data_IF_328622479921
#
_entry.id   IF_328622479921
#
_cell.length_a   1.000
_cell.length_b   1.000
_cell.length_c   1.000
_cell.angle_alpha   90.00
_cell.angle_beta   90.00
_cell.angle_gamma   90.00
#
_symmetry.space_group_name_H-M   'P 1'
#
loop_
_entity.id
_entity.type
_entity.pdbx_description
1 polymer ?
#
# COMPACT_ATOMS: atom_id res chain seq x y z
N UNK A 1 8.18 -12.03 -7.24
CA UNK A 1 8.35 -11.37 -5.92
C UNK A 1 7.32 -12.04 -4.69
N UNK A 2 5.88 -12.07 -5.11
CA UNK A 2 5.11 -12.39 -4.22
C UNK A 2 5.24 -13.89 -4.24
N UNK A 3 4.85 -14.72 -3.80
CA UNK A 3 4.68 -16.03 -3.10
C UNK A 3 3.40 -16.61 -3.69
N UNK A 4 3.08 -18.08 -4.25
CA UNK A 4 2.06 -18.45 -4.49
C UNK A 4 0.64 -18.16 -3.40
N UNK A 5 0.85 -18.33 -2.43
CA UNK A 5 -0.07 -17.70 -1.38
C UNK A 5 -0.93 -16.52 -1.80
N UNK A 6 -0.25 -15.00 -2.31
CA UNK A 6 -0.68 -14.19 -3.02
C UNK A 6 -1.16 -14.39 -4.21
N UNK A 7 -1.24 -15.34 -4.98
CA UNK A 7 -1.45 -14.98 -6.60
C UNK A 7 -2.75 -15.45 -6.76
N UNK A 8 -3.62 -15.78 -5.73
CA UNK A 8 -5.13 -16.26 -5.53
C UNK A 8 -5.91 -15.54 -5.13
N UNK A 9 -7.20 -15.01 -6.20
CA UNK A 9 -8.06 -13.85 -5.57
C UNK A 9 -8.98 -13.90 -4.14
N UNK A 10 -8.84 -15.15 -3.86
CA UNK A 10 -9.59 -15.28 -2.49
C UNK A 10 -8.27 -14.74 -1.43
N UNK A 11 -6.91 -14.11 -1.99
CA UNK A 11 -6.24 -13.52 -0.92
C UNK A 11 -6.94 -12.43 -0.41
N UNK A 12 -6.84 -11.79 0.87
CA UNK A 12 -6.84 -10.54 1.25
C UNK A 12 -6.52 -10.11 2.94
N UNK A 13 -5.90 -9.13 2.82
CA UNK A 13 -5.73 -8.81 4.03
C UNK A 13 -6.63 -8.45 5.03
N UNK A 14 -6.83 -8.48 6.55
CA UNK A 14 -7.71 -7.63 7.48
C UNK A 14 -6.99 -6.61 8.25
N UNK A 15 -7.59 -5.81 8.49
CA UNK A 15 -7.13 -4.44 9.31
C UNK A 15 -8.47 -4.62 10.21
N UNK A 16 -8.35 -3.56 11.70
CA UNK A 16 -8.78 -3.18 12.10
C UNK A 16 -10.48 -2.34 11.22
N UNK A 17 -10.19 -1.38 10.15
CA UNK A 17 -11.05 -1.29 9.80
C UNK A 17 -11.59 -1.40 8.08
N UNK A 18 -10.42 -1.86 7.97
CA UNK A 18 -10.50 -2.50 5.94
C UNK A 18 -10.04 -3.51 6.27
N UNK A 19 -10.73 -3.91 4.72
CA UNK A 19 -10.04 -5.45 3.72
C UNK A 19 -9.41 -4.70 2.23
N UNK A 20 -8.21 -5.65 2.16
CA UNK A 20 -7.52 -5.60 1.30
C UNK A 20 -8.19 -6.73 0.54
N UNK A 21 -8.27 -6.29 -0.69
CA UNK A 21 -9.03 -7.98 -1.90
C UNK A 21 -8.49 -7.19 -3.18
N UNK A 22 -8.21 -8.68 -3.75
CA UNK A 22 -7.87 -8.20 -5.23
C UNK A 22 -9.15 -7.51 -5.68
N UNK A 23 -8.84 -6.89 -6.89
CA UNK A 23 -9.58 -5.17 -7.37
C UNK A 23 -10.86 -6.77 -8.14
N UNK A 24 -11.93 -6.04 -8.36
CA UNK A 24 -12.97 -6.37 -8.78
C UNK A 24 -13.43 -5.71 -10.13
N UNK A 25 -14.07 -6.75 -11.22
CA UNK A 25 -15.09 -5.96 -12.40
C UNK A 25 -15.78 -5.25 -12.04
N UNK A 26 -16.62 -5.25 -11.26
CA UNK A 26 -17.23 -4.20 -10.30
C UNK A 26 -16.94 -2.81 -9.62
N UNK A 27 -15.47 -3.14 -9.48
CA UNK A 27 -14.81 -1.93 -8.70
C UNK A 27 -14.85 -0.71 -9.98
N UNK A 28 -14.99 -0.73 -11.51
CA UNK A 28 -14.44 -0.18 -12.66
C UNK A 28 -15.33 1.33 -12.59
N UNK A 29 -16.79 0.91 -11.45
CA UNK A 29 -17.13 2.44 -11.65
C UNK A 29 -16.93 3.35 -10.40
N UNK A 30 -16.17 2.80 -9.41
CA UNK A 30 -15.80 3.39 -8.41
C UNK A 30 -14.21 4.25 -8.66
N UNK A 31 -13.43 3.13 -9.40
CA UNK A 31 -12.24 3.77 -9.95
C UNK A 31 -12.61 4.52 -10.68
N UNK A 32 -13.32 5.12 -11.78
CA UNK A 32 -13.52 5.98 -12.65
C UNK A 32 -14.25 7.44 -12.11
N UNK A 33 -14.77 7.25 -11.16
CA UNK A 33 -15.15 7.88 -10.35
C UNK A 33 -14.17 8.63 -9.34
N UNK A 34 -13.54 7.99 -8.79
CA UNK A 34 -12.34 8.28 -7.10
C UNK A 34 -11.16 8.33 -7.65
N UNK A 35 -10.39 7.72 -8.55
CA UNK A 35 -9.33 8.14 -9.34
C UNK A 35 -9.29 9.10 -10.53
N UNK A 36 -10.12 9.10 -11.22
CA UNK A 36 -10.42 10.44 -12.09
C UNK A 36 -10.73 11.77 -11.71
N UNK A 37 -11.25 11.87 -9.99
CA UNK A 37 -10.59 13.57 -9.16
C UNK A 37 -9.28 14.01 -9.60
N UNK A 38 -9.49 15.11 -9.86
CA UNK A 38 -8.04 16.15 -10.39
C UNK A 38 -7.62 15.74 -9.15
N UNK A 39 -8.21 16.40 -8.18
CA UNK A 39 -7.57 16.33 -6.86
C UNK A 39 -6.44 15.13 -6.16
N UNK A 40 -6.87 14.13 -7.02
CA UNK A 40 -5.97 12.52 -6.87
C UNK A 40 -5.40 12.29 -8.34
N UNK A 41 -6.25 12.87 -9.33
CA UNK A 41 -4.78 12.28 -10.49
C UNK A 41 -3.65 13.13 -10.54
N UNK A 42 -3.60 14.37 -10.29
CA UNK A 42 -2.44 15.28 -9.98
C UNK A 42 -1.60 15.13 -9.34
N UNK A 43 -2.36 14.02 -7.92
CA UNK A 43 -1.07 13.56 -7.32
C UNK A 43 -0.16 12.25 -7.71
N UNK A 44 -0.60 11.72 -8.91
CA UNK A 44 -0.23 10.13 -9.33
C UNK A 44 0.08 10.39 -10.85
N UNK A 45 1.18 9.48 -10.80
CA UNK A 45 2.04 9.54 -12.19
C UNK A 45 1.55 8.81 -13.23
N UNK A 46 0.57 7.79 -12.99
CA UNK A 46 -0.43 7.32 -14.01
C UNK A 46 -1.99 7.12 -14.48
N UNK A 47 -2.46 7.53 -12.89
CA UNK A 47 -3.75 7.64 -13.37
C UNK A 47 -4.14 9.17 -14.00
N UNK A 48 -4.64 8.98 -15.18
CA UNK A 48 -5.18 9.97 -16.08
C UNK A 48 -6.28 10.82 -15.77
N UNK A 49 -6.32 11.82 -15.82
CA UNK A 49 -7.56 13.11 -16.10
C UNK A 49 -7.84 13.94 -17.34
N UNK A 50 -9.60 13.27 -17.68
CA UNK A 50 -9.84 12.73 -16.82
C UNK A 50 -10.17 10.82 -17.19
N UNK A 51 -10.53 10.26 -16.35
CA UNK A 51 -10.19 8.53 -16.08
C UNK A 51 -10.94 8.49 -17.75
N UNK A 52 -10.65 7.83 -18.15
CA UNK A 52 -10.97 7.31 -19.39
C UNK A 52 -11.83 5.55 -18.74
N UNK A 53 -13.34 5.45 -19.06
CA UNK A 53 -14.30 4.17 -18.81
C UNK A 53 -13.62 2.83 -19.12
N UNK A 54 -13.16 2.95 -20.39
CA UNK A 54 -12.66 1.97 -20.91
C UNK A 54 -11.08 1.16 -20.13
N UNK A 55 -10.56 2.36 -19.35
CA UNK A 55 -9.00 2.51 -18.88
C UNK A 55 -8.90 1.46 -17.76
N UNK A 56 -10.88 1.92 -17.34
CA UNK A 56 -10.73 1.13 -15.73
C UNK A 56 -10.44 -0.54 -15.98
N UNK A 57 -11.36 -0.99 -16.63
CA UNK A 57 -11.15 -2.91 -16.80
C UNK A 57 -10.47 -3.16 -17.23
N UNK A 58 -9.53 -2.20 -18.58
CA UNK A 58 -7.92 -2.77 -18.64
C UNK A 58 -6.81 -2.68 -17.23
N UNK A 59 -7.04 -1.85 -16.66
CA UNK A 59 -5.98 -1.56 -14.87
C UNK A 59 -6.96 -2.79 -14.42
N UNK A 60 -8.12 -3.45 -14.16
CA UNK A 60 -8.15 -4.00 -12.99
C UNK A 60 -7.75 -5.47 -13.76
N UNK A 61 -7.67 -5.76 -15.06
CA UNK A 61 -7.60 -7.21 -15.59
C UNK A 61 -5.85 -7.43 -15.64
N UNK A 62 -4.79 -5.84 -15.87
CA UNK A 62 -3.66 -5.63 -15.94
C UNK A 62 -3.39 -6.29 -14.69
N UNK A 63 -3.38 -5.69 -13.11
CA UNK A 63 -3.33 -5.59 -11.82
C UNK A 63 -3.49 -6.94 -11.59
N UNK A 64 -4.57 -7.93 -11.75
CA UNK A 64 -5.22 -9.16 -11.22
C UNK A 64 -3.99 -10.10 -12.44
N UNK A 65 -3.65 -10.15 -13.35
CA UNK A 65 -2.68 -10.36 -14.20
C UNK A 65 -1.50 -10.52 -13.55
N UNK A 66 -1.11 -9.60 -13.07
CA UNK A 66 0.54 -8.79 -12.41
C UNK A 66 1.18 -9.53 -11.10
N UNK A 67 -0.50 -9.94 -10.46
CA UNK A 67 -1.20 -10.22 -9.00
C UNK A 67 -0.78 -11.76 -9.11
N UNK A 68 -1.67 -12.47 -10.26
CA UNK A 68 -1.40 -13.99 -10.61
C UNK A 68 -0.07 -14.38 -11.16
N UNK A 69 0.78 -13.35 -11.54
CA UNK A 69 1.74 -13.81 -11.99
C UNK A 69 2.99 -13.64 -11.06
N UNK A 70 2.58 -13.16 -9.43
CA UNK A 70 3.63 -12.93 -8.20
C UNK A 70 4.83 -11.52 -9.25
N UNK A 71 4.03 -10.38 -9.92
CA UNK A 71 5.24 -9.70 -10.25
C UNK A 71 4.83 -8.23 -9.12
N UNK A 72 3.25 -8.24 -8.97
CA UNK A 72 2.91 -7.42 -8.35
C UNK A 72 2.15 -7.82 -7.05
N UNK A 73 1.54 -7.04 -5.53
CA UNK A 73 0.18 -7.36 -5.14
C UNK A 73 -0.26 -5.97 -5.62
N UNK A 74 -1.38 -5.88 -5.78
CA UNK A 74 -2.03 -4.71 -5.68
C UNK A 74 -3.30 -4.98 -5.65
N UNK A 75 -4.23 -4.12 -4.28
CA UNK A 75 -5.00 -4.48 -3.73
C UNK A 75 -6.48 -3.06 -3.77
N UNK A 76 -7.56 -3.72 -3.72
CA UNK A 76 -8.99 -2.98 -3.45
C UNK A 76 -8.86 -2.51 -2.15
N UNK A 77 -9.50 -1.43 -1.43
CA UNK A 77 -9.26 -1.11 -0.19
C UNK A 77 -10.90 -0.61 0.05
N UNK A 78 -10.83 -1.41 1.32
CA UNK A 78 -12.89 -1.07 1.24
C UNK A 78 -13.22 -0.76 2.41
N UNK A 79 -14.02 -0.75 3.37
CA UNK A 79 -14.06 -0.49 4.26
C UNK A 79 -15.31 -2.46 5.01
N UNK A 80 -14.96 -2.54 6.36
CA UNK A 80 -15.47 -3.42 6.60
C UNK A 80 -16.81 -3.66 6.57
N UNK A 81 -17.51 -2.45 6.82
CA UNK A 81 -18.97 -2.43 6.62
C UNK A 81 -19.60 -2.06 5.52
N UNK A 82 -19.01 -2.18 4.34
CA UNK A 82 -19.06 -1.77 2.71
C UNK A 82 -18.09 -2.68 2.42
N UNK A 83 -18.14 -3.92 2.13
CA UNK A 83 -16.93 -4.89 1.57
C UNK A 83 -16.93 -4.54 0.03
N UNK A 84 -17.86 -4.12 -0.98
CA UNK A 84 -18.01 -4.02 -2.03
C UNK A 84 -18.18 -2.80 -2.80
N UNK A 85 -17.63 -1.42 -1.42
CA UNK A 85 -17.58 -0.27 -1.93
C UNK A 85 -15.92 -0.06 -2.00
N UNK A 86 -15.01 0.36 -2.88
CA UNK A 86 -14.11 0.49 -3.01
C UNK A 86 -13.83 2.15 -2.60
N UNK A 87 -12.75 2.04 -1.53
CA UNK A 87 -12.59 3.73 -1.68
C UNK A 87 -10.77 4.23 -1.99
N UNK A 88 -10.42 3.08 -2.57
CA UNK A 88 -9.08 3.56 -2.99
C UNK A 88 -8.03 2.53 -3.45
N UNK A 89 -6.45 2.33 -3.62
CA UNK A 89 -5.94 1.15 -3.63
C UNK A 89 -4.90 1.23 -3.44
N UNK A 90 -4.00 0.35 -2.69
CA UNK A 90 -2.41 0.19 -2.50
C UNK A 90 -1.83 -1.07 -3.22
N UNK A 91 -0.94 -0.84 -3.37
CA UNK A 91 0.26 -1.53 -3.97
C UNK A 91 1.36 -1.62 -4.22
N UNK A 92 1.96 -2.86 -3.97
CA UNK A 92 3.42 -2.87 -4.31
C UNK A 92 3.97 -3.70 -5.89
N UNK A 93 5.24 -3.10 -6.55
CA UNK A 93 5.55 -3.39 -7.80
C UNK A 93 7.24 -3.02 -8.14
N UNK A 94 7.35 -3.54 -8.86
CA UNK A 94 8.99 -2.65 -9.71
C UNK A 94 8.97 -1.96 -10.22
N UNK A 95 9.71 -0.29 -9.83
CA UNK A 95 9.42 0.42 -10.56
C UNK A 95 10.40 0.49 -11.95
N UNK A 96 10.80 1.06 -12.67
CA UNK A 96 11.42 1.23 -13.70
C UNK A 96 13.11 0.96 -13.38
N UNK A 97 13.59 0.83 -12.18
CA UNK A 97 14.94 0.45 -11.71
C UNK A 97 14.82 -0.96 -10.86
N UNK A 98 13.61 -1.48 -11.52
CA UNK A 98 12.79 -2.93 -10.71
C UNK A 98 13.44 -3.31 -9.22
N UNK A 99 13.67 -1.82 -8.84
CA UNK A 99 12.99 -1.98 -7.00
C UNK A 99 12.07 -2.36 -6.74
N UNK A 100 11.49 -2.87 -5.71
CA UNK A 100 10.19 -2.77 -5.17
C UNK A 100 9.60 -1.01 -4.54
N UNK A 101 8.33 -0.97 -5.30
CA UNK A 101 8.02 0.19 -5.33
C UNK A 101 6.22 0.31 -4.48
N UNK A 102 6.44 0.66 -3.03
CA UNK A 102 4.91 0.74 -2.88
C UNK A 102 4.05 2.50 -3.56
N UNK A 103 3.18 1.79 -3.87
CA UNK A 103 2.04 3.04 -4.30
C UNK A 103 0.68 2.90 -3.38
N UNK A 104 -0.21 3.89 -3.18
CA UNK A 104 -1.43 4.33 -2.99
C UNK A 104 -2.14 5.47 -3.63
N UNK A 105 -3.71 5.39 -3.74
CA UNK A 105 -4.90 6.46 -3.55
C UNK A 105 -5.74 5.89 -3.06
N UNK A 106 -6.39 7.09 -2.67
CA UNK A 106 -7.77 7.10 -1.71
C UNK A 106 -8.72 8.09 -2.51
N UNK A 107 -10.22 7.88 -3.01
CA UNK A 107 -10.84 8.90 -3.03
C UNK A 107 -10.87 10.01 -2.24
N UNK A 108 -11.19 11.46 -2.43
CA UNK A 108 -10.96 12.40 -1.64
C UNK A 108 -12.12 12.66 -0.15
N UNK A 109 -13.62 11.90 -0.38
CA UNK A 109 -14.10 11.30 0.88
C UNK A 109 -13.90 10.51 1.58
N UNK A 110 -12.68 9.67 1.51
CA UNK A 110 -11.80 9.09 2.54
C UNK A 110 -10.51 9.13 2.97
N UNK A 111 -10.49 10.61 3.06
CA UNK A 111 -8.85 11.12 3.09
C UNK A 111 -9.30 11.97 4.63
N UNK A 112 -7.83 11.90 5.00
CA UNK A 112 -8.37 12.74 6.79
C UNK A 112 -8.43 11.38 7.71
N UNK A 113 -8.74 10.33 7.49
CA UNK A 113 -9.23 8.84 8.25
C UNK A 113 -8.77 8.11 8.58
N UNK A 114 -6.72 8.11 7.90
CA UNK A 114 -6.30 7.44 8.59
C UNK A 114 -6.19 5.91 7.55
N UNK A 115 -7.21 5.60 6.94
CA UNK A 115 -7.00 4.85 5.82
C UNK A 115 -6.10 4.15 5.38
N UNK A 116 -5.26 5.25 4.58
CA UNK A 116 -3.98 5.20 3.40
C UNK A 116 -2.42 4.73 4.50
N UNK A 117 -2.41 5.28 5.73
CA UNK A 117 -1.62 4.55 6.58
C UNK A 117 -1.85 3.42 6.94
N UNK A 118 -3.51 2.94 7.39
CA UNK A 118 -3.60 1.40 7.98
C UNK A 118 -3.34 0.50 6.76
N UNK A 119 -3.71 0.91 5.32
CA UNK A 119 -3.77 -0.23 4.37
C UNK A 119 -2.46 -0.53 3.83
N UNK A 120 -1.35 0.52 4.08
CA UNK A 120 -0.08 0.56 3.33
C UNK A 120 0.83 0.28 4.59
N UNK A 121 0.40 -0.33 6.19
CA UNK A 121 1.19 -0.91 6.81
C UNK A 121 0.85 -2.40 7.03
N UNK A 122 -0.14 -2.97 6.65
CA UNK A 122 -0.82 -4.18 6.17
C UNK A 122 -0.39 -4.51 5.14
N UNK A 123 0.00 -4.07 4.24
CA UNK A 123 0.91 -4.47 2.71
C UNK A 123 2.36 -4.40 2.79
N UNK A 124 2.78 -3.33 3.83
CA UNK A 124 4.32 -3.32 3.96
C UNK A 124 4.45 -4.61 4.69
N UNK A 125 3.87 -4.62 5.61
CA UNK A 125 3.59 -6.23 6.60
C UNK A 125 3.39 -7.66 5.75
N UNK A 126 2.82 -7.80 4.56
CA UNK A 126 2.61 -9.22 4.21
C UNK A 126 3.88 -9.10 3.10
N UNK A 127 4.59 -7.87 2.16
CA UNK A 127 5.87 -7.60 1.72
C UNK A 127 6.76 -8.36 2.46
N UNK A 128 7.14 -7.83 3.96
CA UNK A 128 8.08 -8.33 4.70
C UNK A 128 8.25 -9.43 5.19
N UNK A 129 6.93 -9.84 5.44
CA UNK A 129 6.53 -11.47 6.04
C UNK A 129 6.64 -12.27 4.69
N UNK A 130 6.25 -11.91 3.56
CA UNK A 130 6.09 -13.14 2.13
C UNK A 130 7.09 -13.35 1.20
N UNK A 131 8.14 -11.91 1.42
CA UNK A 131 9.37 -12.54 0.39
C UNK A 131 11.09 -11.69 1.20
N UNK A 132 11.77 -12.38 0.27
CA UNK A 132 13.33 -11.98 1.15
C UNK A 132 13.70 -10.34 0.72
N UNK A 133 12.76 -9.35 0.72
CA UNK A 133 13.22 -8.13 -0.47
C UNK A 133 13.78 -7.55 0.78
N UNK A 134 15.19 -6.45 0.66
CA UNK A 134 15.53 -5.56 2.13
C UNK A 134 14.91 -4.65 2.21
N UNK A 135 14.40 -3.93 1.30
CA UNK A 135 14.20 -2.21 1.38
C UNK A 135 12.75 -2.75 0.27
N UNK A 136 12.02 -1.45 0.58
CA UNK A 136 10.44 -0.82 -0.19
C UNK A 136 10.83 0.50 -0.61
N UNK A 137 10.98 1.37 -1.49
CA UNK A 137 11.00 2.13 -1.96
C UNK A 137 9.33 2.84 -2.08
N UNK A 138 9.47 4.22 -1.92
CA UNK A 138 8.14 5.33 -2.38
C UNK A 138 8.61 6.83 -2.94
N UNK A 139 7.83 7.30 -3.46
CA UNK A 139 7.91 8.46 -4.03
C UNK A 139 6.76 9.30 -4.24
N UNK A 140 7.16 10.58 -3.76
CA UNK A 140 5.49 11.18 -4.01
C UNK A 140 5.90 12.61 -4.19
N UNK A 141 4.91 13.51 -4.47
CA UNK A 141 5.15 14.77 -4.65
C UNK A 141 5.18 15.60 -4.00
N UNK A 142 6.35 16.26 -3.89
CA UNK A 142 6.54 17.65 -3.17
C UNK A 142 5.43 17.88 -2.55
N UNK A 143 4.40 18.87 -3.21
CA UNK A 143 3.34 19.12 -3.12
C UNK A 143 1.89 18.12 -2.30
N UNK A 144 2.39 16.86 -1.78
CA UNK A 144 1.31 16.01 -1.58
C UNK A 144 2.05 15.74 0.23
N UNK A 145 1.85 16.45 0.69
CA UNK A 145 2.09 16.20 2.27
C UNK A 145 1.34 15.75 2.97
N UNK A 146 0.23 14.71 2.11
CA UNK A 146 -0.43 13.65 2.98
C UNK A 146 0.06 12.78 2.69
N UNK A 147 0.57 12.35 1.24
CA UNK A 147 1.28 11.23 1.19
C UNK A 147 2.67 11.47 1.96
N UNK A 148 3.34 11.95 1.82
CA UNK A 148 4.39 11.92 3.02
C UNK A 148 4.45 11.40 4.27
N UNK A 149 3.21 12.30 5.14
CA UNK A 149 2.46 11.89 6.17
C UNK A 149 2.21 10.17 6.64
N UNK A 150 1.91 10.03 5.66
CA UNK A 150 1.47 8.01 5.51
C UNK A 150 3.01 7.31 5.20
N UNK A 151 4.20 8.04 4.83
CA UNK A 151 5.16 7.15 4.74
C UNK A 151 5.80 7.33 6.21
N UNK A 152 5.86 8.71 6.47
CA UNK A 152 6.47 8.72 7.45
C UNK A 152 5.75 7.95 9.17
N UNK A 153 5.17 7.96 8.82
CA UNK A 153 3.64 7.13 9.81
C UNK A 153 4.08 5.17 9.76
N UNK A 154 4.33 5.37 8.29
CA UNK A 154 5.13 3.53 8.40
C UNK A 154 6.41 3.23 8.76
N UNK A 155 6.96 4.20 9.10
CA UNK A 155 8.68 3.92 9.15
C UNK A 155 9.70 4.47 8.25
N UNK A 156 9.18 5.04 6.40
CA UNK A 156 9.92 5.04 5.82
C UNK A 156 11.15 6.35 6.04
N UNK A 157 12.19 6.54 5.63
CA UNK A 157 13.13 7.75 6.08
C UNK A 157 13.03 8.35 4.83
N UNK A 158 12.86 9.71 5.14
CA UNK A 158 13.23 10.58 3.58
C UNK A 158 14.55 10.07 3.09
N UNK A 159 15.32 9.99 1.91
CA UNK A 159 16.38 9.97 1.00
C UNK A 159 16.42 11.20 0.17
N UNK A 160 15.74 11.79 -0.36
CA UNK A 160 16.38 12.99 -0.85
C UNK A 160 14.93 13.55 -2.13
N UNK A 161 15.16 14.46 -2.27
CA UNK A 161 14.36 15.19 -3.51
C UNK A 161 15.25 14.81 -5.15
N UNK A 162 14.32 14.77 -5.96
CA UNK A 162 14.48 14.40 -7.50
C UNK A 162 13.23 14.83 -8.23
N UNK A 163 13.82 14.49 -9.61
CA UNK A 163 12.91 14.54 -10.38
C UNK A 163 11.91 13.15 -11.55
N UNK A 164 10.82 13.21 -11.46
CA UNK A 164 10.06 11.81 -11.87
C UNK A 164 9.01 12.43 -13.03
N UNK A 165 9.39 11.45 -14.13
CA UNK A 165 8.18 11.40 -15.00
C UNK A 165 6.54 10.95 -14.38
N UNK A 166 5.54 11.73 -15.14
CA UNK A 166 4.48 10.99 -14.42
C UNK A 166 3.49 11.64 -16.06
N UNK A 167 3.79 10.35 -16.48
CA UNK A 167 3.30 10.06 -17.68
C UNK A 167 1.88 10.89 -18.22
N UNK A 168 1.10 9.97 -17.30
CA UNK A 168 -0.28 10.84 -16.87
C UNK A 168 -0.43 12.56 -17.52
N UNK A 169 0.40 13.14 -16.91
CA UNK A 169 0.40 14.43 -16.92
C UNK A 169 1.34 14.99 -17.87
N UNK A 170 1.94 14.40 -18.63
CA UNK A 170 2.75 14.81 -20.08
C UNK A 170 4.64 15.76 -19.49
N UNK A 171 4.52 15.64 -18.18
CA UNK A 171 5.65 16.14 -17.62
C UNK A 171 6.56 15.54 -16.68
N UNK A 172 7.90 16.09 -16.21
CA UNK A 172 8.54 15.85 -15.15
C UNK A 172 7.98 16.60 -14.06
N UNK A 173 8.00 16.44 -13.01
CA UNK A 173 7.70 17.11 -11.73
C UNK A 173 8.48 16.60 -10.20
N UNK A 174 8.66 17.26 -9.41
CA UNK A 174 9.73 17.25 -8.22
C UNK A 174 8.98 16.65 -7.30
N UNK A 175 9.60 15.29 -6.64
CA UNK A 175 9.25 14.41 -5.99
C UNK A 175 10.05 14.17 -4.81
N UNK A 176 9.40 13.58 -3.70
CA UNK A 176 10.83 13.26 -2.51
C UNK A 176 10.47 12.09 -2.59
N UNK A 177 11.77 11.49 -2.31
CA UNK A 177 11.69 10.04 -2.56
C UNK A 177 11.99 9.18 -0.77
N UNK A 178 11.33 8.02 -0.77
CA UNK A 178 11.62 7.31 0.90
C UNK A 178 12.02 5.68 0.34
N UNK A 179 12.51 5.29 1.72
CA UNK A 179 12.86 4.02 1.55
C UNK A 179 12.78 3.76 3.38
N UNK A 180 12.58 2.19 3.41
CA UNK A 180 11.81 1.78 3.87
C UNK A 180 12.84 0.10 4.43
N UNK A 181 13.83 0.19 5.15
CA UNK A 181 14.71 -1.42 4.85
C UNK A 181 13.88 -2.05 5.95
N UNK A 182 14.21 -3.60 5.57
CA UNK A 182 13.69 -4.79 6.40
C UNK A 182 14.07 -4.42 8.29
N UNK A 183 15.16 -4.24 8.42
CA UNK A 183 15.84 -3.97 9.99
C UNK A 183 14.94 -2.69 10.29
N UNK A 184 14.55 -1.72 10.41
CA UNK A 184 14.00 -0.95 10.20
C UNK A 184 12.48 -1.58 10.27
N UNK A 185 11.86 -2.31 9.87
CA UNK A 185 10.44 -2.36 10.06
C UNK A 185 10.39 -3.51 10.60
N UNK A 186 11.33 -4.35 10.91
CA UNK A 186 11.17 -5.29 12.18
C UNK A 186 11.76 -4.86 13.22
N UNK A 187 12.50 -3.73 13.58
CA UNK A 187 12.44 -3.29 14.51
C UNK A 187 11.09 -2.05 15.26
N UNK A 188 10.56 -1.97 14.29
CA UNK A 188 8.96 -1.48 14.52
C UNK A 188 8.32 -1.91 15.19
N UNK A 189 8.26 -3.45 14.76
CA UNK A 189 7.71 -4.37 14.85
C UNK A 189 7.90 -4.64 16.43
N UNK A 190 9.00 -4.88 16.70
CA UNK A 190 9.32 -4.81 18.04
C UNK A 190 8.94 -4.28 19.63
N UNK A 191 8.39 -3.31 18.71
CA UNK A 191 8.30 -1.96 19.77
C UNK A 191 6.45 -1.69 19.61
N UNK A 192 5.86 -2.61 18.92
CA UNK A 192 4.38 -2.74 19.03
C UNK A 192 3.58 -3.79 20.37
N UNK A 193 2.93 -2.72 21.09
CA UNK A 193 2.38 -2.79 21.92
C UNK A 193 2.00 -4.61 22.39
N UNK A 194 1.49 -5.48 20.65
CA UNK A 194 0.87 -6.63 20.87
C UNK A 194 2.46 -7.29 21.34
N UNK A 195 3.96 -7.31 20.66
CA UNK A 195 4.69 -7.58 21.20
C UNK A 195 5.59 -7.46 22.34
N UNK A 196 5.17 -6.66 23.17
CA UNK A 196 5.56 -6.44 24.75
C UNK A 196 4.77 -7.22 25.58
N UNK A 197 3.69 -7.64 25.04
CA UNK A 197 2.88 -8.45 25.74
C UNK A 197 3.05 -9.76 25.68
N UNK A 198 3.84 -10.38 24.76
CA UNK A 198 4.45 -11.42 24.60
C UNK A 198 5.90 -11.54 25.32
N UNK A 199 6.60 -11.03 25.87
CA UNK A 199 7.88 -10.35 26.35
C UNK A 199 7.80 -11.03 28.04
N UNK A 200 6.62 -10.66 28.61
CA UNK A 200 6.47 -10.88 30.06
C UNK A 200 6.74 -12.31 29.98
N UNK A 201 7.79 -12.80 30.94
CA UNK A 201 8.48 -14.38 31.62
C UNK A 201 7.03 -14.74 32.27
N UNK A 202 6.79 -15.71 31.50
CA UNK A 202 5.19 -16.58 32.56
C UNK A 202 6.22 -16.81 33.91
N UNK A 203 5.64 -16.64 34.86
CA UNK A 203 6.18 -16.96 36.12
C UNK A 203 5.56 -18.59 36.46
N UNK A 204 6.84 -19.44 36.25
CA UNK A 204 7.17 -20.56 36.32
C UNK A 204 7.06 -21.12 38.04
N UNK A 205 6.08 -20.76 38.50
CA UNK A 205 5.55 -20.31 39.88
C UNK A 205 6.17 -22.08 40.44
N UNK A 206 7.33 -22.53 40.48
CA UNK A 206 7.87 -23.74 41.03
C UNK A 206 8.00 -23.13 42.65
N UNK A 207 6.93 -23.30 43.57
CA UNK A 207 6.68 -23.78 44.54
C UNK A 207 7.91 -24.30 45.29
N UNK A 208 8.88 -23.84 46.33
CA UNK A 208 9.80 -24.82 46.67
C UNK A 208 8.77 -25.47 47.63
N UNK A 209 9.04 -27.43 47.69
CA UNK A 209 8.09 -28.18 48.31
C UNK A 209 9.18 -28.26 49.95
N UNK A 210 8.00 -28.16 50.38
CA UNK A 210 8.54 -27.99 52.57
C UNK A 210 9.03 -29.76 52.45
#
# INVERSE_FOLDING_TARGET
MFPDLTRDDVFRLETRRLWLRWPRHADAQAIIRLAGEMAVAEMTARIPHPYPPEAAQRFIFETRQANADGLALALAITLKGKPNGLIGMVGIERNRERQPEIGYWLGTPSWGHGYATEAARALIDAFFIYTDQDELSSSTRVINPGSRRVLEKCGFAFEGSGLMEFAARGGVFPVERFRLDRRAWASLKSWSPASMVRRLPQDDGALPAA
#
